data_IF_917438918550
#
_entry.id   IF_917438918550
#
_cell.length_a   1.000
_cell.length_b   1.000
_cell.length_c   1.000
_cell.angle_alpha   90.00
_cell.angle_beta   90.00
_cell.angle_gamma   90.00
#
_symmetry.space_group_name_H-M   'P 1'
#
loop_
_entity.id
_entity.type
_entity.pdbx_description
1 polymer ?
#
# COMPACT_ATOMS: atom_id res chain seq x y z
N UNK A 1 52.39 -22.64 43.06
CA UNK A 1 51.37 -21.81 41.89
C UNK A 1 51.33 -22.63 40.62
N UNK A 2 50.35 -23.86 40.78
CA UNK A 2 50.08 -24.24 39.51
C UNK A 2 48.93 -23.41 38.25
N UNK A 3 50.08 -22.78 37.10
CA UNK A 3 48.97 -22.72 36.18
C UNK A 3 47.89 -23.75 35.87
N UNK A 4 46.74 -23.63 35.59
CA UNK A 4 45.43 -24.48 34.81
C UNK A 4 46.18 -24.76 33.18
N UNK A 5 46.40 -25.93 32.71
CA UNK A 5 46.55 -26.21 31.72
C UNK A 5 45.20 -26.50 30.95
N UNK A 6 44.92 -25.28 29.96
CA UNK A 6 43.36 -25.42 29.11
C UNK A 6 44.20 -26.45 28.42
N UNK A 7 43.51 -27.63 28.48
CA UNK A 7 43.52 -29.02 27.00
C UNK A 7 43.31 -28.40 25.90
N UNK A 8 43.48 -28.66 24.57
CA UNK A 8 43.25 -28.47 23.02
C UNK A 8 41.80 -29.20 23.27
N UNK A 9 40.98 -29.79 23.85
CA UNK A 9 39.68 -30.24 23.67
C UNK A 9 38.98 -28.93 23.76
N UNK A 10 39.03 -28.43 25.09
CA UNK A 10 38.19 -27.61 25.63
C UNK A 10 38.08 -26.06 24.42
N UNK A 11 38.81 -25.58 23.77
CA UNK A 11 38.74 -24.24 22.61
C UNK A 11 38.06 -25.42 21.77
N UNK A 12 37.75 -26.21 21.09
CA UNK A 12 37.41 -27.08 20.33
C UNK A 12 35.71 -26.76 20.63
N UNK A 13 35.66 -27.61 21.82
CA UNK A 13 34.38 -27.54 22.24
C UNK A 13 33.66 -26.38 22.23
N UNK A 14 34.54 -24.98 22.95
CA UNK A 14 34.09 -23.77 22.88
C UNK A 14 33.82 -22.96 21.62
N UNK A 15 34.69 -23.51 20.65
CA UNK A 15 34.14 -22.94 19.12
C UNK A 15 32.88 -24.08 18.43
N UNK A 16 32.88 -25.07 19.08
CA UNK A 16 31.77 -25.63 18.03
C UNK A 16 30.52 -25.49 19.20
N UNK A 17 30.06 -24.77 20.01
CA UNK A 17 29.24 -24.32 20.68
C UNK A 17 28.96 -22.86 20.47
N UNK A 18 29.63 -22.32 20.06
CA UNK A 18 29.59 -20.71 19.42
C UNK A 18 29.17 -20.69 18.01
N UNK A 19 29.79 -21.62 17.14
CA UNK A 19 28.89 -21.69 15.74
C UNK A 19 27.48 -22.42 15.79
N UNK A 20 27.63 -23.45 16.65
CA UNK A 20 25.81 -23.43 16.51
C UNK A 20 24.78 -22.86 17.40
N UNK A 21 25.29 -22.17 18.09
CA UNK A 21 24.30 -20.85 18.81
C UNK A 21 24.60 -19.99 17.91
N UNK A 22 25.19 -19.75 17.25
CA UNK A 22 25.62 -18.53 15.81
C UNK A 22 24.38 -19.58 14.68
N UNK A 23 24.20 -20.29 14.48
CA UNK A 23 23.78 -21.19 12.87
C UNK A 23 22.24 -21.27 13.92
N UNK A 24 21.64 -21.12 15.20
CA UNK A 24 20.32 -21.39 16.06
C UNK A 24 20.14 -19.92 15.59
N UNK A 25 21.01 -18.96 16.35
CA UNK A 25 20.86 -17.57 16.00
C UNK A 25 20.13 -17.23 14.84
N UNK A 26 20.57 -17.21 13.49
CA UNK A 26 20.49 -17.05 12.27
C UNK A 26 19.38 -17.89 11.51
N UNK A 27 18.65 -18.95 11.85
CA UNK A 27 17.87 -19.84 11.30
C UNK A 27 16.51 -19.19 12.35
N UNK A 28 16.61 -18.44 13.49
CA UNK A 28 15.79 -17.97 14.48
C UNK A 28 15.29 -16.56 13.49
N UNK A 29 16.35 -15.82 13.22
CA UNK A 29 16.32 -14.70 12.91
C UNK A 29 15.38 -14.50 11.33
N UNK A 30 16.11 -15.74 10.33
CA UNK A 30 15.23 -16.24 9.61
C UNK A 30 13.76 -16.43 9.34
N UNK A 31 13.35 -17.22 10.22
CA UNK A 31 12.01 -17.95 10.56
C UNK A 31 11.18 -16.90 11.07
N UNK A 32 11.76 -15.56 11.75
CA UNK A 32 10.92 -14.63 12.26
C UNK A 32 11.09 -13.49 11.09
N UNK A 33 11.97 -13.72 10.37
CA UNK A 33 11.39 -12.71 8.87
C UNK A 33 10.55 -13.44 7.91
N UNK A 34 10.68 -14.83 8.00
CA UNK A 34 9.62 -15.14 6.85
C UNK A 34 8.44 -15.46 7.72
N UNK A 35 8.12 -15.22 8.79
CA UNK A 35 6.70 -15.34 9.74
C UNK A 35 6.29 -13.60 9.49
N UNK A 36 6.86 -12.74 9.26
CA UNK A 36 6.89 -11.50 8.92
C UNK A 36 6.27 -11.43 7.63
N UNK A 37 6.94 -12.33 6.68
CA UNK A 37 6.52 -12.29 5.58
C UNK A 37 5.23 -13.19 4.81
N UNK A 38 4.82 -14.43 5.81
CA UNK A 38 3.66 -15.21 5.72
C UNK A 38 2.55 -14.79 6.51
N UNK A 39 2.87 -14.14 7.31
CA UNK A 39 1.65 -13.56 8.37
C UNK A 39 1.42 -12.18 9.15
N UNK A 40 2.84 -10.91 8.39
CA UNK A 40 2.68 -9.99 8.84
C UNK A 40 1.59 -9.08 8.84
N UNK A 41 0.76 -8.79 7.87
CA UNK A 41 -0.36 -8.00 7.78
C UNK A 41 -1.04 -7.61 9.05
N UNK A 42 -0.98 -8.15 9.65
CA UNK A 42 -2.00 -7.75 11.08
C UNK A 42 -1.68 -7.06 12.43
N UNK A 43 0.16 -7.23 12.45
CA UNK A 43 0.64 -7.50 14.13
C UNK A 43 1.70 -5.99 13.97
N UNK A 44 1.49 -4.90 13.05
CA UNK A 44 1.74 -3.42 13.08
C UNK A 44 0.41 -2.68 13.07
N UNK A 45 -0.36 -2.84 13.89
CA UNK A 45 -1.71 -1.81 14.13
C UNK A 45 -1.35 -1.44 15.49
N UNK A 46 -0.35 -0.57 15.73
CA UNK A 46 -0.10 0.65 16.68
C UNK A 46 -0.44 1.88 16.09
N UNK A 47 -1.59 2.40 16.60
CA UNK A 47 -2.25 3.53 15.45
C UNK A 47 -1.14 5.27 15.35
N UNK A 48 -1.21 5.85 14.07
CA UNK A 48 -1.53 7.05 14.33
C UNK A 48 -0.18 7.85 14.61
N UNK A 49 0.91 7.45 13.56
CA UNK A 49 1.34 9.22 13.31
C UNK A 49 0.61 9.37 12.00
N UNK A 50 0.00 10.41 12.05
CA UNK A 50 -0.68 11.48 11.14
C UNK A 50 0.00 12.06 9.95
N UNK A 51 0.26 10.56 9.00
CA UNK A 51 1.11 10.74 7.73
C UNK A 51 -0.07 10.51 6.76
N UNK A 52 0.34 11.01 5.86
CA UNK A 52 -0.50 10.70 4.44
C UNK A 52 -1.05 9.55 3.55
N UNK A 53 -1.95 9.33 3.29
CA UNK A 53 -1.83 7.69 2.60
C UNK A 53 -0.73 7.57 1.68
N UNK A 54 -0.55 8.76 1.21
CA UNK A 54 1.16 8.39 0.70
C UNK A 54 1.92 8.32 1.23
N UNK A 55 2.32 7.69 2.69
CA UNK A 55 3.38 8.14 3.06
C UNK A 55 2.71 6.49 3.98
N UNK A 56 1.97 6.55 4.57
CA UNK A 56 1.10 4.83 4.85
C UNK A 56 1.82 3.99 3.67
N UNK A 57 1.42 4.08 2.19
CA UNK A 57 1.73 3.45 0.89
C UNK A 57 3.43 3.48 0.91
N UNK A 58 4.05 4.42 1.01
CA UNK A 58 5.56 4.65 0.90
C UNK A 58 6.18 3.35 2.07
N UNK A 59 5.70 3.82 3.21
CA UNK A 59 6.16 2.54 4.75
C UNK A 59 5.79 1.56 4.61
N UNK A 60 4.50 0.90 4.26
CA UNK A 60 3.89 -0.47 4.46
C UNK A 60 4.03 -0.83 2.96
N UNK A 61 3.78 -0.79 1.94
CA UNK A 61 3.86 -1.49 0.42
C UNK A 61 5.17 -1.35 -0.18
N UNK A 62 5.83 -2.35 -0.88
CA UNK A 62 6.66 -2.78 -1.18
C UNK A 62 6.77 -2.25 -2.94
N UNK A 63 7.66 -0.68 -2.62
CA UNK A 63 8.02 -0.55 -3.90
C UNK A 63 8.69 -1.00 -5.43
N UNK A 64 8.07 -0.90 -6.16
CA UNK A 64 8.51 -1.64 -7.42
C UNK A 64 8.73 -0.87 -9.28
N UNK A 65 9.31 -0.32 -8.81
CA UNK A 65 9.73 0.24 -10.05
C UNK A 65 9.59 0.43 -11.79
N UNK A 66 9.76 -1.88 -11.73
CA UNK A 66 9.32 -2.16 -12.78
C UNK A 66 8.15 -2.13 -13.48
N UNK A 67 7.80 -1.61 -12.24
CA UNK A 67 6.05 -2.04 -12.73
C UNK A 67 5.28 -0.58 -12.63
N UNK A 68 5.91 0.68 -12.32
CA UNK A 68 5.85 1.62 -12.42
C UNK A 68 5.35 2.13 -14.08
N UNK A 69 4.13 3.34 -14.18
CA UNK A 69 3.45 3.89 -15.12
C UNK A 69 3.44 5.52 -15.49
N UNK A 70 4.74 6.02 -16.22
CA UNK A 70 4.98 7.38 -16.75
C UNK A 70 4.77 8.11 -15.15
N UNK A 71 3.92 8.89 -14.92
CA UNK A 71 4.54 9.69 -13.46
C UNK A 71 3.24 9.44 -12.29
N UNK A 72 3.54 7.82 -12.47
CA UNK A 72 2.75 7.10 -11.35
C UNK A 72 3.62 5.80 -10.78
N UNK A 73 4.02 6.13 -9.11
CA UNK A 73 4.65 5.02 -8.61
C UNK A 73 4.08 3.76 -8.58
N UNK A 74 4.11 2.39 -8.37
CA UNK A 74 4.03 0.99 -8.75
C UNK A 74 4.29 0.49 -7.15
N UNK A 75 3.42 0.33 -5.86
CA UNK A 75 4.05 -0.50 -4.99
C UNK A 75 2.87 -1.83 -4.90
N UNK A 76 3.61 -3.20 -3.92
CA UNK A 76 3.12 -3.96 -4.30
C UNK A 76 2.58 -4.10 -2.58
N UNK A 77 1.18 -4.57 -2.34
CA UNK A 77 0.17 -4.68 -0.95
C UNK A 77 -0.14 -5.93 -1.01
N UNK A 78 0.06 -6.93 0.31
CA UNK A 78 -0.61 -7.93 0.11
C UNK A 78 -2.09 -7.95 0.35
N UNK A 79 -3.20 -8.57 0.22
CA UNK A 79 -4.37 -8.39 0.22
C UNK A 79 -4.96 -8.19 -1.01
N UNK A 80 -6.41 -8.12 -1.16
CA UNK A 80 -7.54 -7.70 -2.43
C UNK A 80 -7.13 -6.47 -2.30
N UNK A 81 -7.71 -5.81 -3.35
CA UNK A 81 -8.13 -4.34 -3.91
C UNK A 81 -9.26 -3.53 -2.52
N UNK A 82 -9.92 -4.19 -2.10
CA UNK A 82 -10.59 -4.03 -1.39
C UNK A 82 -10.00 -3.92 -0.04
N UNK A 83 -9.60 -4.89 0.46
CA UNK A 83 -8.65 -4.78 1.82
C UNK A 83 -7.30 -4.01 1.70
N UNK A 84 -6.96 -3.71 0.87
CA UNK A 84 -5.83 -2.30 0.38
C UNK A 84 -6.13 -1.01 0.56
N UNK A 85 -8.00 -1.01 0.20
CA UNK A 85 -8.62 0.36 0.23
C UNK A 85 -8.22 0.96 1.42
N UNK A 86 -8.93 -0.55 2.18
CA UNK A 86 -9.60 -0.10 3.66
C UNK A 86 -8.35 0.28 4.80
N UNK A 87 -7.02 -0.20 4.51
CA UNK A 87 -6.46 -0.05 5.16
C UNK A 87 -5.42 1.54 4.53
N UNK A 88 -5.60 1.73 3.73
CA UNK A 88 -4.76 3.15 3.10
C UNK A 88 -5.90 4.46 3.93
N UNK A 89 -7.31 4.07 3.59
CA UNK A 89 -8.30 4.98 3.85
C UNK A 89 -8.58 5.07 5.92
N UNK A 90 -8.09 3.89 6.13
CA UNK A 90 -7.35 4.11 7.97
C UNK A 90 -6.51 4.94 8.30
N UNK A 91 -4.92 4.98 7.16
CA UNK A 91 -4.58 6.32 7.49
C UNK A 91 -4.82 7.51 7.21
N UNK A 92 -5.68 7.89 5.56
CA UNK A 92 -6.12 8.88 5.43
C UNK A 92 -7.20 8.61 4.87
N UNK A 93 -8.54 9.41 4.99
CA UNK A 93 -10.03 9.23 4.16
C UNK A 93 -9.88 10.02 2.98
N UNK A 94 -9.91 9.24 2.07
CA UNK A 94 -9.73 9.95 0.43
C UNK A 94 -11.27 11.08 0.79
N UNK A 95 -11.46 11.89 -0.27
CA UNK A 95 -12.70 13.01 -0.71
C UNK A 95 -13.44 11.75 -1.57
N UNK A 96 -13.14 10.72 -2.37
CA UNK A 96 -13.79 10.22 -2.92
C UNK A 96 -13.44 8.61 -2.99
N UNK A 97 -14.17 7.81 -3.27
CA UNK A 97 -13.67 6.20 -3.52
C UNK A 97 -14.20 5.35 -4.81
N UNK A 98 -13.95 4.90 -5.65
CA UNK A 98 -14.75 4.48 -6.46
C UNK A 98 -14.28 2.71 -6.60
N UNK A 99 -15.05 2.13 -7.36
CA UNK A 99 -14.89 1.10 -7.55
C UNK A 99 -14.63 0.93 -9.28
N UNK A 100 -13.58 0.18 -9.88
CA UNK A 100 -13.57 0.75 -11.49
C UNK A 100 -14.70 -0.22 -11.95
N UNK A 101 -15.55 0.78 -13.00
CA UNK A 101 -16.94 0.51 -13.31
C UNK A 101 -16.73 -1.30 -14.64
N UNK A 102 -17.33 -1.77 -14.35
CA UNK A 102 -17.52 -2.99 -15.33
C UNK A 102 -17.85 -2.99 -16.85
N UNK A 103 -17.73 -1.98 -17.23
CA UNK A 103 -18.20 -2.09 -18.66
C UNK A 103 -16.36 -1.00 -19.30
N UNK A 104 -16.46 -1.17 -20.87
CA UNK A 104 -15.42 -0.66 -21.81
C UNK A 104 -14.28 0.05 -20.60
N UNK A 105 -13.06 -1.01 -21.00
CA UNK A 105 -11.82 -0.44 -20.53
C UNK A 105 -11.32 -0.43 -19.16
N UNK A 106 -12.03 -0.83 -17.98
CA UNK A 106 -12.15 -1.30 -16.29
C UNK A 106 -11.68 -2.55 -16.47
N UNK A 107 -10.50 -2.73 -15.41
CA UNK A 107 -9.74 -4.07 -14.82
C UNK A 107 -11.08 -4.37 -13.75
N UNK A 108 -11.83 -5.04 -13.85
CA UNK A 108 -12.54 -5.69 -12.62
C UNK A 108 -11.35 -6.21 -11.39
N UNK A 109 -12.72 -5.40 -10.73
CA UNK A 109 -11.83 -5.61 -9.12
C UNK A 109 -10.92 -4.29 -9.31
N UNK A 110 -10.76 -2.94 -9.57
CA UNK A 110 -9.88 -2.10 -9.42
C UNK A 110 -10.55 -1.01 -8.02
N UNK A 111 -10.11 -0.48 -7.82
CA UNK A 111 -10.31 0.51 -7.08
C UNK A 111 -9.48 1.99 -7.16
N UNK A 112 -10.12 2.64 -6.95
CA UNK A 112 -9.55 4.64 -6.98
C UNK A 112 -9.78 5.36 -5.70
N UNK A 113 -9.03 5.93 -5.38
CA UNK A 113 -9.05 6.98 -4.18
C UNK A 113 -8.53 8.14 -4.37
N UNK A 114 -9.56 9.19 -4.50
CA UNK A 114 -9.02 10.70 -4.73
C UNK A 114 -8.50 10.94 -3.14
N UNK A 115 -7.25 11.85 -3.69
CA UNK A 115 -6.79 12.59 -2.53
C UNK A 115 -6.51 14.18 -2.94
N UNK A 116 -6.50 14.94 -1.82
CA UNK A 116 -6.13 16.58 -2.69
C UNK A 116 -4.88 17.06 -3.49
N UNK A 117 -3.66 16.03 -2.76
CA UNK A 117 -2.97 16.72 -4.35
C UNK A 117 -2.32 15.19 -4.81
N UNK A 118 -2.98 14.25 -4.69
CA UNK A 118 -3.04 12.53 -5.48
C UNK A 118 -3.65 11.65 -5.33
N UNK A 119 -4.23 10.56 -6.13
CA UNK A 119 -5.10 9.82 -6.69
C UNK A 119 -4.18 8.40 -6.46
N UNK A 120 -4.66 7.53 -5.92
CA UNK A 120 -4.41 5.94 -5.27
C UNK A 120 -5.38 5.48 -6.29
N UNK A 121 -4.24 4.48 -7.28
CA UNK A 121 -5.35 3.38 -8.09
C UNK A 121 -5.06 2.13 -7.38
N UNK A 122 -5.65 1.02 -7.41
CA UNK A 122 -5.20 -0.09 -6.96
C UNK A 122 -5.70 -1.40 -8.09
N UNK A 123 -4.88 -1.88 -8.32
CA UNK A 123 -5.26 -3.36 -9.00
C UNK A 123 -5.06 -4.66 -8.66
N UNK A 124 -5.83 -5.74 -9.17
CA UNK A 124 -5.43 -7.27 -9.15
C UNK A 124 -4.10 -7.44 -9.48
N UNK A 125 -3.25 -7.83 -9.00
CA UNK A 125 -1.69 -8.59 -9.26
C UNK A 125 -1.65 -9.91 -9.29
N UNK A 126 -1.57 -10.53 -8.16
CA UNK A 126 -1.29 -12.11 -8.14
C UNK A 126 -2.62 -12.68 -7.17
N UNK A 127 -2.70 -13.59 -6.85
CA UNK A 127 -3.30 -14.37 -5.86
C UNK A 127 -3.11 -13.69 -4.24
N UNK A 128 -4.05 -12.84 -3.83
CA UNK A 128 -4.20 -11.69 -2.69
C UNK A 128 -2.87 -10.81 -2.93
N UNK A 129 -2.81 -10.32 -3.87
CA UNK A 129 -1.36 -9.34 -4.51
C UNK A 129 -2.53 -8.39 -4.92
N UNK A 130 -2.13 -6.88 -4.30
CA UNK A 130 -2.71 -5.68 -5.32
C UNK A 130 -1.61 -4.78 -5.73
N UNK A 131 -1.35 -4.32 -7.10
CA UNK A 131 -0.43 -3.07 -7.25
C UNK A 131 -1.52 -2.18 -7.24
N UNK A 132 -0.55 -1.56 -5.86
CA UNK A 132 -0.97 0.07 -5.35
C UNK A 132 -0.19 0.97 -6.30
N UNK A 133 -0.89 1.65 -7.42
CA UNK A 133 -0.19 3.30 -8.40
C UNK A 133 -0.74 3.86 -7.53
N UNK A 134 0.67 4.57 -7.04
CA UNK A 134 0.51 6.17 -6.35
C UNK A 134 0.75 7.25 -7.28
N UNK A 135 -0.08 8.34 -7.82
CA UNK A 135 0.11 9.23 -8.58
C UNK A 135 1.25 10.19 -7.26
N UNK A 136 2.67 11.11 -8.61
CA UNK A 136 3.01 12.04 -8.25
C UNK A 136 2.40 13.43 -7.43
N UNK A 137 1.23 13.73 -8.63
CA UNK A 137 0.22 14.77 -8.15
C UNK A 137 -1.12 13.99 -8.83
N UNK A 138 -2.28 15.15 -8.27
CA UNK A 138 -3.57 14.94 -8.72
C UNK A 138 -3.43 14.94 -10.27
N UNK A 139 -3.32 16.01 -11.14
CA UNK A 139 -3.10 15.96 -12.03
C UNK A 139 -2.73 15.23 -13.20
N UNK A 140 -1.39 14.18 -13.02
CA UNK A 140 -1.08 13.62 -13.43
C UNK A 140 -1.45 11.94 -13.27
N UNK A 141 -2.23 12.11 -11.90
CA UNK A 141 -3.07 10.73 -11.62
C UNK A 141 -4.02 10.79 -12.58
N UNK A 142 -4.98 11.61 -12.74
CA UNK A 142 -6.23 12.20 -12.81
C UNK A 142 -5.88 12.04 -14.92
N UNK A 143 -5.17 12.73 -15.63
CA UNK A 143 -4.85 12.07 -16.88
C UNK A 143 -4.64 10.92 -17.07
N UNK A 144 -4.21 9.59 -16.05
CA UNK A 144 -3.19 8.65 -16.28
C UNK A 144 -4.81 7.80 -16.29
N UNK A 145 -5.88 8.14 -15.13
CA UNK A 145 -6.83 7.71 -14.85
C UNK A 145 -7.81 7.66 -15.53
N UNK A 146 -8.09 8.94 -16.66
CA UNK A 146 -9.66 9.34 -16.30
C UNK A 146 -10.48 8.99 -17.75
N UNK A 147 -9.77 7.84 -18.00
CA UNK A 147 -11.17 6.74 -18.72
C UNK A 147 -11.75 5.94 -17.89
N UNK A 148 -11.29 6.12 -16.68
CA UNK A 148 -12.00 5.28 -15.47
C UNK A 148 -12.89 5.92 -14.47
N UNK A 149 -12.31 7.11 -14.21
CA UNK A 149 -12.91 8.46 -13.41
C UNK A 149 -13.30 9.82 -13.99
N UNK A 150 -12.92 10.01 -14.92
CA UNK A 150 -13.32 11.29 -16.01
C UNK A 150 -14.46 11.73 -16.03
N UNK A 151 -15.25 10.84 -16.18
CA UNK A 151 -17.02 10.78 -15.66
C UNK A 151 -17.47 11.32 -14.03
N UNK A 152 -16.63 11.51 -13.31
CA UNK A 152 -16.98 11.27 -11.74
C UNK A 152 -16.14 13.04 -11.24
N UNK A 153 -14.73 12.63 -11.82
CA UNK A 153 -14.01 13.90 -10.98
C UNK A 153 -13.84 14.54 -12.28
N UNK A 154 -13.05 15.86 -11.62
CA UNK A 154 -12.22 16.86 -12.40
C UNK A 154 -10.92 16.78 -12.57
N UNK A 155 -10.65 17.43 -13.72
CA UNK A 155 -9.44 17.07 -13.84
C UNK A 155 -8.22 18.61 -12.95
N UNK A 156 -9.14 19.32 -12.36
CA UNK A 156 -8.38 20.44 -11.33
C UNK A 156 -9.50 20.43 -10.23
N UNK A 157 -9.40 19.66 -9.11
CA UNK A 157 -10.48 19.48 -8.12
C UNK A 157 -10.39 21.05 -6.98
N UNK A 158 -11.43 21.97 -7.38
CA UNK A 158 -11.66 22.74 -6.54
C UNK A 158 -11.42 22.51 -5.08
N UNK A 159 -10.78 22.66 -4.53
CA UNK A 159 -11.02 22.43 -2.67
C UNK A 159 -10.91 23.57 -1.65
N UNK A 160 -12.53 24.18 -2.29
CA UNK A 160 -12.87 25.60 -1.76
C UNK A 160 -14.50 25.33 -1.17
N UNK A 161 -14.23 24.71 0.04
CA UNK A 161 -15.59 24.61 0.94
C UNK A 161 -16.32 23.23 -0.05
N UNK A 162 -17.42 22.74 0.77
CA UNK A 162 -18.76 21.70 0.99
C UNK A 162 -19.15 21.95 -0.51
N UNK A 163 -19.29 20.98 -1.31
CA UNK A 163 -19.97 21.05 -2.55
C UNK A 163 -19.85 19.70 -3.31
N UNK A 164 -21.20 19.10 -3.31
CA UNK A 164 -21.70 17.95 -3.88
C UNK A 164 -22.28 19.17 -5.32
N UNK A 165 -21.82 19.83 -6.19
CA UNK A 165 -22.35 20.88 -7.17
C UNK A 165 -21.95 20.46 -8.15
N UNK A 166 -21.96 19.34 -8.75
CA UNK A 166 -22.03 18.88 -9.94
C UNK A 166 -23.33 17.45 -10.19
N UNK A 167 -24.62 18.41 -9.86
CA UNK A 167 -25.98 18.01 -10.00
C UNK A 167 -26.77 19.03 -10.56
N UNK A 168 -26.09 19.93 -11.31
CA UNK A 168 -27.01 20.76 -12.06
C UNK A 168 -27.46 20.27 -13.24
N UNK A 169 -29.33 19.88 -13.22
CA UNK A 169 -29.37 19.15 -14.32
C UNK A 169 -31.31 18.88 -14.82
N UNK A 170 -31.84 19.81 -14.34
CA UNK A 170 -33.24 19.80 -15.32
C UNK A 170 -34.46 18.90 -15.04
N UNK A 171 -35.51 19.62 -14.37
CA UNK A 171 -36.87 18.98 -15.09
C UNK A 171 -37.34 20.41 -14.35
N UNK A 172 -38.38 21.37 -14.80
CA UNK A 172 -39.50 21.34 -16.29
C UNK A 172 -40.50 21.41 -15.47
N UNK A 173 -41.19 22.79 -15.57
CA UNK A 173 -41.83 23.61 -14.82
C UNK A 173 -43.76 22.98 -14.90
N UNK A 174 -44.49 23.95 -14.23
CA UNK A 174 -45.49 23.87 -13.95
C UNK A 174 -46.63 23.68 -12.68
N UNK A 175 -46.69 24.84 -12.45
CA UNK A 175 -47.59 25.84 -12.61
C UNK A 175 -48.95 25.52 -12.25
N UNK A 176 -49.27 25.96 -11.26
CA UNK A 176 -50.78 26.18 -10.63
C UNK A 176 -51.34 25.64 -9.58
#
# INVERSE_FOLDING_TARGET
MSRPSSTPGDDARRRLNRVRNIIIGAIVVIAILALIGACGARIVREGGLGGSARDFISQNYQRNAALDDGDVDAYLAEGTPAEVAEDIRDAERPTDQRTGASATGNIAGAQFLQYPDYLVALFPYAAHQTRVMLSKDYRSGYNRYHSYVGGFWVPTPGYSGSGSSNRGGGSGGGGK
#
